data_IF_814352347670
#
_entry.id   IF_814352347670
#
_cell.length_a   1.000
_cell.length_b   1.000
_cell.length_c   1.000
_cell.angle_alpha   90.00
_cell.angle_beta   90.00
_cell.angle_gamma   90.00
#
_symmetry.space_group_name_H-M   'P 1'
#
loop_
_entity.id
_entity.type
_entity.pdbx_description
1 polymer ?
#
# COMPACT_ATOMS: atom_id res chain seq x y z
N UNK A 1 21.67 -25.38 33.82
CA UNK A 1 21.19 -24.34 32.79
C UNK A 1 20.51 -23.78 33.19
N UNK A 2 20.65 -22.24 33.02
CA UNK A 2 19.40 -21.45 33.14
C UNK A 2 18.10 -21.51 32.24
N UNK A 3 16.53 -21.56 33.35
CA UNK A 3 15.74 -21.93 32.41
C UNK A 3 15.67 -20.52 31.23
N UNK A 4 14.74 -21.64 30.06
CA UNK A 4 14.48 -20.42 29.22
C UNK A 4 13.62 -19.53 29.59
N UNK A 5 13.19 -18.47 28.41
CA UNK A 5 12.10 -17.87 29.27
C UNK A 5 10.53 -18.47 28.82
N UNK A 6 9.24 -18.25 29.39
CA UNK A 6 8.26 -18.66 28.64
C UNK A 6 8.12 -18.62 27.28
N UNK A 7 7.56 -19.67 26.41
CA UNK A 7 7.32 -19.68 25.44
C UNK A 7 6.15 -17.96 24.64
N UNK A 8 5.58 -17.75 25.57
CA UNK A 8 4.52 -16.53 25.09
C UNK A 8 5.39 -15.44 26.05
N UNK A 9 6.21 -15.22 26.10
CA UNK A 9 7.13 -14.13 26.67
C UNK A 9 7.97 -13.94 25.13
N UNK A 10 8.72 -14.74 24.90
CA UNK A 10 9.47 -14.96 23.58
C UNK A 10 8.73 -14.57 22.81
N UNK A 11 7.67 -15.25 22.02
CA UNK A 11 6.48 -15.05 20.96
C UNK A 11 6.10 -13.22 21.11
N UNK A 12 5.72 -12.65 22.32
CA UNK A 12 5.50 -11.56 22.52
C UNK A 12 6.27 -10.46 22.20
N UNK A 13 8.12 -10.88 22.33
CA UNK A 13 8.85 -10.46 22.41
C UNK A 13 9.43 -10.19 21.05
N UNK A 14 9.11 -11.62 19.77
CA UNK A 14 9.44 -11.24 18.44
C UNK A 14 8.55 -10.30 17.53
N UNK A 15 7.23 -10.64 17.96
CA UNK A 15 6.36 -9.92 17.39
C UNK A 15 6.54 -8.48 17.55
N UNK A 16 7.09 -7.88 18.43
CA UNK A 16 7.60 -6.61 18.31
C UNK A 16 8.44 -6.18 17.89
N UNK A 17 9.54 -7.48 17.49
CA UNK A 17 10.65 -7.02 16.95
C UNK A 17 10.29 -7.32 15.29
N UNK A 18 9.57 -7.98 14.95
CA UNK A 18 8.93 -8.44 13.74
C UNK A 18 7.90 -6.94 13.18
N UNK A 19 7.24 -6.80 14.01
CA UNK A 19 6.41 -5.56 13.57
C UNK A 19 6.49 -4.26 13.37
N UNK A 20 7.98 -4.03 14.53
CA UNK A 20 8.92 -2.66 14.38
C UNK A 20 9.33 -2.81 13.04
N UNK A 21 9.84 -3.99 12.57
CA UNK A 21 10.92 -4.33 11.48
C UNK A 21 9.82 -4.51 9.85
N UNK A 22 9.19 -4.62 10.01
CA UNK A 22 7.78 -5.01 9.27
C UNK A 22 7.52 -3.00 8.72
N UNK A 23 7.20 -1.81 9.94
CA UNK A 23 6.86 -1.01 10.08
C UNK A 23 7.87 0.19 9.56
N UNK A 24 9.12 -0.10 9.85
CA UNK A 24 10.25 0.33 9.38
C UNK A 24 10.76 -0.09 7.78
N UNK A 25 10.63 -0.97 7.55
CA UNK A 25 11.35 -1.27 6.15
C UNK A 25 10.26 -0.82 5.56
N UNK A 26 8.99 -1.12 5.47
CA UNK A 26 7.56 -0.68 4.31
C UNK A 26 7.32 0.80 4.52
N UNK A 27 7.73 1.98 5.60
CA UNK A 27 8.36 3.10 5.51
C UNK A 27 9.21 3.90 5.19
N UNK A 28 10.23 3.28 4.75
CA UNK A 28 11.84 3.79 4.02
C UNK A 28 11.94 3.08 2.94
N UNK A 29 10.88 2.32 2.46
CA UNK A 29 10.62 1.60 1.03
C UNK A 29 9.53 1.95 0.08
N UNK A 30 9.05 2.50 0.66
CA UNK A 30 7.34 2.83 0.42
C UNK A 30 7.36 3.88 -1.05
N UNK A 31 8.30 5.06 -0.91
CA UNK A 31 8.72 5.98 -1.94
C UNK A 31 9.12 5.10 -3.24
N UNK A 32 9.87 4.60 -3.04
CA UNK A 32 10.96 3.50 -4.47
C UNK A 32 9.75 2.77 -4.79
N UNK A 33 9.12 2.36 -4.48
CA UNK A 33 7.60 1.47 -4.66
C UNK A 33 6.40 2.04 -5.44
N UNK A 34 6.75 3.60 -5.40
CA UNK A 34 5.74 4.36 -5.97
C UNK A 34 4.35 4.34 -5.09
N UNK A 35 4.83 4.86 -3.67
CA UNK A 35 3.64 4.42 -2.71
C UNK A 35 4.50 5.83 -1.71
N UNK A 36 3.10 6.65 -1.33
CA UNK A 36 3.36 7.88 -0.26
C UNK A 36 3.09 7.11 1.10
N UNK A 37 4.15 7.02 2.25
CA UNK A 37 3.59 5.92 3.14
C UNK A 37 2.70 6.67 4.03
N UNK A 38 2.64 7.97 4.31
CA UNK A 38 1.43 8.56 5.09
C UNK A 38 0.49 8.54 4.78
N UNK A 39 -0.47 8.05 3.14
CA UNK A 39 -1.70 7.91 2.72
C UNK A 39 -1.35 6.42 3.08
N UNK A 40 -0.70 5.69 2.91
CA UNK A 40 -0.79 4.21 3.47
C UNK A 40 -0.92 4.08 4.57
N UNK A 41 -0.34 4.37 5.77
CA UNK A 41 -0.85 4.68 6.80
C UNK A 41 -1.90 5.20 7.35
N UNK A 42 -2.37 6.09 6.62
CA UNK A 42 -4.38 6.41 6.79
C UNK A 42 -4.93 5.45 6.33
N UNK A 43 -4.57 4.91 5.24
CA UNK A 43 -5.34 3.65 4.56
C UNK A 43 -5.90 2.66 5.46
N UNK A 44 -4.69 2.18 6.32
CA UNK A 44 -4.06 1.00 7.47
C UNK A 44 -5.52 1.59 8.89
N UNK A 45 -5.07 2.74 8.99
CA UNK A 45 -5.79 3.27 9.90
C UNK A 45 -7.33 3.26 9.80
N UNK A 46 -7.83 3.44 8.65
CA UNK A 46 -9.17 2.94 8.19
C UNK A 46 -10.08 1.75 8.43
N UNK A 47 -8.81 0.88 8.43
CA UNK A 47 -9.39 -0.31 8.92
C UNK A 47 -10.41 -0.84 10.37
N UNK A 48 -9.69 0.32 11.56
CA UNK A 48 -10.49 -0.32 12.52
C UNK A 48 -11.04 1.41 12.56
N UNK A 49 -11.14 2.19 12.15
CA UNK A 49 -11.78 3.95 12.52
C UNK A 49 -12.47 4.16 11.05
N UNK A 50 -12.56 3.46 10.46
CA UNK A 50 -13.57 3.68 8.82
C UNK A 50 -13.36 4.86 8.42
N UNK A 51 -14.11 5.60 7.88
CA UNK A 51 -14.10 7.00 7.25
C UNK A 51 -13.70 8.20 8.23
N UNK A 52 -13.87 8.05 9.76
CA UNK A 52 -13.05 8.96 10.73
C UNK A 52 -11.98 9.49 10.64
N UNK A 53 -11.16 8.57 10.09
CA UNK A 53 -9.29 9.15 10.03
C UNK A 53 -9.09 9.12 8.44
N UNK A 54 -10.11 9.59 7.59
CA UNK A 54 -9.93 9.72 6.01
C UNK A 54 -9.82 11.51 6.06
N UNK A 55 -8.62 11.63 5.80
CA UNK A 55 -8.62 13.29 4.56
C UNK A 55 -7.82 13.54 3.88
N UNK A 56 -7.49 14.71 2.88
CA UNK A 56 -6.84 14.81 2.48
C UNK A 56 -5.52 15.49 2.74
N UNK A 57 -5.07 15.12 3.69
CA UNK A 57 -3.81 16.06 4.37
C UNK A 57 -3.66 14.56 5.65
N UNK A 58 -2.71 13.61 5.02
CA UNK A 58 -2.72 12.60 6.72
C UNK A 58 -2.35 13.29 7.73
N UNK A 59 -3.33 12.99 8.72
CA UNK A 59 -3.10 13.38 10.47
C UNK A 59 -1.60 12.31 10.87
N UNK A 60 -1.09 13.45 11.78
CA UNK A 60 -0.17 12.78 12.75
C UNK A 60 -1.04 11.09 13.29
N UNK A 61 -2.51 11.87 13.95
CA UNK A 61 -3.57 10.37 14.87
C UNK A 61 -3.19 9.22 13.55
N UNK A 62 -4.20 9.63 12.49
CA UNK A 62 -4.38 8.59 11.41
C UNK A 62 -3.24 7.78 11.48
N UNK A 63 -1.82 8.62 11.05
CA UNK A 63 -0.38 7.86 10.82
C UNK A 63 -0.53 6.95 11.94
N UNK A 64 -0.31 7.36 13.43
CA UNK A 64 -0.41 6.70 14.71
C UNK A 64 -1.19 5.33 14.56
N UNK A 65 -2.61 5.54 14.58
CA UNK A 65 -3.55 4.45 14.61
C UNK A 65 -2.93 3.47 13.31
N UNK A 66 -2.84 3.84 12.41
CA UNK A 66 -2.38 2.96 11.47
C UNK A 66 -1.07 2.04 11.66
N UNK A 67 0.02 2.56 12.10
CA UNK A 67 1.19 1.49 12.18
C UNK A 67 0.46 1.19 13.36
N UNK A 68 -0.21 1.54 14.58
CA UNK A 68 -0.62 1.03 15.86
C UNK A 68 -1.35 -0.13 15.64
N UNK A 69 -1.90 -0.20 14.52
CA UNK A 69 -3.43 -1.37 14.09
C UNK A 69 -2.17 -2.38 13.64
N UNK A 70 -1.19 -2.49 12.35
CA UNK A 70 -0.39 -2.70 11.83
C UNK A 70 0.28 -3.74 12.71
N UNK A 71 0.94 -2.77 13.82
CA UNK A 71 1.63 -3.88 14.43
C UNK A 71 1.36 -4.76 15.50
N UNK A 72 -0.62 -4.29 16.04
CA UNK A 72 -1.08 -4.76 16.73
C UNK A 72 -1.60 -6.51 15.70
N UNK A 73 -1.69 -6.03 14.42
CA UNK A 73 -2.13 -7.62 13.75
C UNK A 73 -1.14 -8.35 13.55
N UNK A 74 0.43 -7.93 13.24
CA UNK A 74 1.52 -8.74 12.99
C UNK A 74 2.39 -9.00 14.51
N UNK A 75 1.97 -8.42 15.78
CA UNK A 75 2.09 -9.05 17.10
C UNK A 75 1.06 -10.36 17.26
N UNK A 76 -0.07 -10.32 16.85
CA UNK A 76 -1.15 -10.89 17.08
C UNK A 76 -0.91 -12.66 16.52
N UNK A 77 -0.07 -12.65 15.04
CA UNK A 77 -0.37 -13.59 14.22
C UNK A 77 1.40 -13.72 14.73
N UNK A 78 2.40 -13.64 15.21
CA UNK A 78 3.90 -13.74 16.47
C UNK A 78 3.24 -14.79 17.21
N UNK A 79 1.91 -14.25 18.24
CA UNK A 79 1.72 -14.91 19.20
C UNK A 79 0.93 -16.34 18.64
N UNK A 80 -0.02 -16.28 17.20
CA UNK A 80 -0.45 -17.41 17.16
C UNK A 80 0.57 -18.46 16.50
N UNK A 81 1.60 -18.25 15.91
CA UNK A 81 2.69 -19.05 15.49
C UNK A 81 3.92 -19.67 16.67
N UNK A 82 3.60 -18.86 17.60
CA UNK A 82 5.23 -19.07 18.54
C UNK A 82 4.30 -19.34 19.89
N UNK A 83 3.46 -19.19 20.31
CA UNK A 83 2.32 -18.71 21.95
C UNK A 83 1.50 -20.04 21.71
N UNK A 84 0.48 -20.20 20.66
CA UNK A 84 -0.62 -21.44 20.49
C UNK A 84 0.37 -22.49 19.83
N UNK A 85 1.25 -22.60 18.87
CA UNK A 85 1.79 -23.49 18.13
C UNK A 85 3.13 -23.43 18.54
N UNK A 86 3.57 -22.65 19.40
CA UNK A 86 4.73 -23.10 20.23
C UNK A 86 5.02 -24.72 20.86
N UNK A 87 4.71 -25.32 20.83
CA UNK A 87 4.95 -26.75 21.12
C UNK A 87 5.78 -27.03 19.88
N UNK A 88 5.30 -27.19 19.12
CA UNK A 88 5.85 -27.31 17.74
C UNK A 88 6.96 -26.70 17.30
N UNK A 89 6.74 -25.03 17.25
CA UNK A 89 8.05 -24.49 16.71
C UNK A 89 9.07 -23.84 17.68
N UNK A 90 8.89 -24.55 19.04
CA UNK A 90 10.39 -24.88 19.79
C UNK A 90 11.52 -25.99 19.11
N UNK A 91 10.66 -26.75 18.61
CA UNK A 91 11.54 -27.61 18.12
C UNK A 91 11.84 -27.64 16.74
N UNK A 92 11.76 -26.71 16.00
CA UNK A 92 11.93 -26.57 14.96
C UNK A 92 13.46 -25.63 14.55
N UNK A 93 14.19 -26.02 14.04
CA UNK A 93 15.50 -25.24 13.58
C UNK A 93 15.52 -23.84 12.93
N UNK A 94 16.01 -22.72 13.53
CA UNK A 94 15.39 -21.48 12.57
C UNK A 94 15.55 -21.40 10.92
N UNK A 95 16.44 -22.29 10.31
CA UNK A 95 16.31 -22.42 9.05
C UNK A 95 15.09 -23.29 8.59
N UNK A 96 14.71 -23.94 9.10
CA UNK A 96 13.48 -24.18 9.05
C UNK A 96 12.23 -23.54 9.05
N UNK A 97 12.28 -22.85 10.31
CA UNK A 97 10.92 -21.42 10.35
C UNK A 97 11.42 -20.55 9.34
N UNK A 98 12.73 -20.62 8.89
CA UNK A 98 12.42 -19.33 7.48
C UNK A 98 12.02 -19.82 6.32
N UNK A 99 12.45 -21.02 6.55
CA UNK A 99 11.40 -21.71 4.58
C UNK A 99 9.81 -21.73 5.22
N UNK A 100 9.68 -21.44 6.39
CA UNK A 100 7.85 -21.63 6.15
C UNK A 100 7.47 -19.79 6.37
N UNK A 101 8.63 -18.76 6.07
CA UNK A 101 7.84 -17.38 6.22
C UNK A 101 7.23 -17.14 5.00
N UNK A 102 7.66 -17.65 3.86
CA UNK A 102 6.86 -17.29 2.53
C UNK A 102 5.50 -17.97 2.93
N UNK A 103 4.91 -19.62 2.90
CA UNK A 103 3.92 -19.90 2.87
C UNK A 103 2.81 -19.13 4.50
N UNK A 104 3.69 -18.88 5.11
CA UNK A 104 3.12 -18.85 6.38
C UNK A 104 2.45 -16.88 5.83
N UNK A 105 3.37 -16.33 5.28
CA UNK A 105 3.14 -14.95 5.02
C UNK A 105 1.73 -14.94 4.00
N UNK A 106 1.69 -15.78 3.29
CA UNK A 106 0.76 -16.12 2.35
C UNK A 106 -0.54 -16.27 3.10
N UNK A 107 -0.71 -16.79 3.63
CA UNK A 107 -1.96 -17.35 4.41
C UNK A 107 -2.14 -16.31 5.44
N UNK A 108 -1.14 -15.82 6.76
CA UNK A 108 -2.18 -14.59 6.77
C UNK A 108 -1.98 -13.05 6.32
N UNK A 109 -1.55 -12.96 4.79
CA UNK A 109 -2.15 -11.82 4.17
C UNK A 109 -3.21 -12.13 3.81
N UNK A 110 -3.39 -13.01 2.91
CA UNK A 110 -4.61 -13.85 2.48
C UNK A 110 -6.25 -13.88 3.58
N UNK A 111 -5.42 -14.13 4.96
CA UNK A 111 -6.54 -14.20 5.78
C UNK A 111 -7.17 -12.74 6.30
N UNK A 112 -5.94 -11.76 6.76
CA UNK A 112 -6.23 -10.46 6.30
C UNK A 112 -7.56 -9.99 5.91
N UNK A 113 -6.69 -9.63 4.38
CA UNK A 113 -7.13 -9.07 3.04
C UNK A 113 -8.53 -9.96 2.57
N UNK A 114 -9.17 -11.29 2.52
CA UNK A 114 -10.10 -11.79 2.14
C UNK A 114 -10.87 -12.53 2.88
N UNK A 115 -10.60 -11.98 4.44
CA UNK A 115 -11.42 -12.45 5.53
C UNK A 115 -11.56 -11.35 6.14
N UNK A 116 -10.59 -10.87 7.32
CA UNK A 116 -10.54 -10.01 8.21
C UNK A 116 -11.08 -8.45 8.25
N UNK A 117 -10.35 -8.29 7.42
CA UNK A 117 -10.64 -6.73 6.61
C UNK A 117 -11.97 -6.65 6.07
N UNK A 118 -12.26 -7.54 4.91
CA UNK A 118 -13.76 -7.37 4.37
C UNK A 118 -15.30 -7.54 5.09
N UNK A 119 -14.50 -8.63 6.03
CA UNK A 119 -16.18 -9.56 6.24
C UNK A 119 -16.23 -9.69 7.55
N UNK A 120 -15.58 -10.02 8.56
CA UNK A 120 -15.05 -10.09 10.02
C UNK A 120 -13.88 -9.74 10.28
N UNK A 121 -13.86 -8.90 11.61
CA UNK A 121 -14.49 -7.84 12.44
C UNK A 121 -15.01 -6.91 12.29
N UNK A 122 -13.99 -6.29 10.98
CA UNK A 122 -14.15 -4.70 10.13
C UNK A 122 -15.35 -4.57 9.41
N UNK A 123 -15.51 -5.23 8.79
CA UNK A 123 -17.04 -5.09 7.84
C UNK A 123 -16.01 -4.09 6.78
N UNK A 124 -15.62 -4.10 5.66
CA UNK A 124 -15.20 -3.41 4.66
C UNK A 124 -15.57 -1.99 4.97
N UNK A 125 -13.81 -1.34 5.42
CA UNK A 125 -14.10 0.01 5.60
C UNK A 125 -13.53 0.92 4.22
N UNK A 126 -13.82 2.00 4.09
CA UNK A 126 -13.80 2.65 2.91
C UNK A 126 -12.14 3.10 2.36
N UNK A 127 -11.85 1.50 1.90
CA UNK A 127 -10.32 1.63 1.39
C UNK A 127 -10.53 0.99 0.03
N UNK A 128 -9.53 0.77 -0.77
CA UNK A 128 -9.71 -0.55 -2.30
C UNK A 128 -9.29 -1.74 -0.99
N UNK A 129 -10.31 -2.84 -1.62
CA UNK A 129 -9.65 -4.42 -1.51
C UNK A 129 -9.31 -5.12 -2.66
N UNK A 130 -9.38 -3.68 -4.21
CA UNK A 130 -8.62 -4.04 -4.96
C UNK A 130 -7.26 -3.44 -4.74
N UNK A 131 -6.22 -3.58 -4.04
CA UNK A 131 -4.98 -3.48 -4.45
C UNK A 131 -3.86 -4.51 -4.33
N UNK A 132 -2.91 -4.27 -4.93
CA UNK A 132 -1.44 -5.38 -5.68
C UNK A 132 -1.35 -6.36 -4.47
N UNK A 133 -2.07 -7.45 -4.34
CA UNK A 133 -1.47 -8.27 -3.78
C UNK A 133 -0.11 -8.26 -2.81
N UNK A 134 0.49 -8.54 -3.84
CA UNK A 134 2.17 -7.95 -3.64
C UNK A 134 2.29 -7.28 -2.13
N UNK A 135 1.76 -6.12 -1.91
CA UNK A 135 1.47 -5.45 -1.08
C UNK A 135 1.69 -6.03 0.49
N UNK A 136 0.45 -6.29 0.63
CA UNK A 136 -0.08 -7.02 1.81
C UNK A 136 0.95 -7.97 1.95
N UNK A 137 1.11 -8.56 1.22
CA UNK A 137 2.18 -10.10 0.90
C UNK A 137 3.83 -9.80 1.56
N UNK A 138 4.29 -8.47 0.68
CA UNK A 138 5.34 -8.28 1.09
C UNK A 138 5.55 -7.68 2.80
N UNK A 139 4.62 -6.82 3.15
CA UNK A 139 4.43 -6.62 4.63
C UNK A 139 4.51 -8.20 5.58
N UNK A 140 3.79 -8.61 5.21
CA UNK A 140 3.46 -10.39 5.90
C UNK A 140 4.78 -10.83 5.85
N UNK A 141 5.49 -10.94 4.42
CA UNK A 141 6.92 -11.63 4.49
C UNK A 141 7.73 -11.05 5.01
N UNK A 142 7.99 -9.71 5.53
CA UNK A 142 9.38 -8.98 6.04
C UNK A 142 9.10 -9.49 7.67
N UNK A 143 7.53 -9.34 7.86
CA UNK A 143 7.52 -9.81 9.21
C UNK A 143 7.79 -11.15 9.64
N UNK A 144 7.42 -12.34 8.54
CA UNK A 144 7.49 -13.74 8.98
C UNK A 144 8.97 -13.89 8.69
N UNK A 145 9.55 -13.08 7.89
CA UNK A 145 11.39 -13.35 7.71
C UNK A 145 12.10 -13.27 9.14
N UNK A 146 11.53 -12.29 10.24
CA UNK A 146 11.98 -12.42 11.70
C UNK A 146 11.71 -13.36 12.63
N UNK A 147 11.05 -14.26 12.00
CA UNK A 147 10.64 -15.80 12.80
C UNK A 147 11.74 -16.08 13.28
N UNK A 148 12.94 -16.49 12.18
CA UNK A 148 13.94 -17.73 13.30
C UNK A 148 14.71 -16.60 13.98
N UNK A 149 14.19 -15.31 14.48
CA UNK A 149 15.07 -15.09 15.67
C UNK A 149 14.38 -15.77 17.14
N UNK A 150 13.39 -16.24 17.18
CA UNK A 150 12.81 -16.86 18.39
C UNK A 150 13.41 -17.65 18.92
N UNK A 151 14.77 -18.21 17.95
CA UNK A 151 15.84 -19.45 18.64
C UNK A 151 16.29 -18.69 19.70
N UNK A 152 16.68 -17.88 19.31
CA UNK A 152 17.60 -16.53 20.47
C UNK A 152 17.05 -16.50 21.17
N UNK A 153 15.74 -15.69 20.97
CA UNK A 153 14.57 -14.53 21.86
C UNK A 153 13.78 -15.49 22.75
N UNK A 154 14.38 -16.64 22.86
CA UNK A 154 13.43 -17.81 24.16
C UNK A 154 14.92 -17.15 25.06
N UNK A 155 15.69 -17.25 25.33
CA UNK A 155 17.20 -16.98 26.48
C UNK A 155 16.89 -15.85 26.70
N UNK A 156 17.06 -15.55 28.02
CA UNK A 156 17.53 -13.96 28.39
C UNK A 156 18.83 -13.60 27.94
N UNK A 157 19.16 -12.16 28.00
CA UNK A 157 19.91 -11.75 26.98
C UNK A 157 21.27 -12.17 27.91
N UNK A 158 22.27 -12.44 27.03
CA UNK A 158 23.73 -12.98 27.46
C UNK A 158 23.37 -13.98 28.12
N UNK A 159 22.47 -15.37 27.81
CA UNK A 159 22.41 -16.20 28.32
C UNK A 159 21.72 -17.41 27.44
N UNK A 160 21.84 -17.17 26.39
CA UNK A 160 21.12 -17.75 25.16
C UNK A 160 22.75 -19.28 24.98
N UNK A 161 22.38 -20.43 25.15
CA UNK A 161 23.27 -21.34 24.63
C UNK A 161 23.95 -20.97 23.67
N UNK A 162 25.19 -21.70 23.31
CA UNK A 162 26.37 -21.71 22.03
C UNK A 162 25.79 -22.66 21.10
N UNK A 163 24.44 -22.86 20.64
CA UNK A 163 24.25 -24.11 19.85
C UNK A 163 23.92 -23.32 18.34
N UNK A 164 23.84 -24.18 17.25
CA UNK A 164 23.93 -23.90 15.59
C UNK A 164 22.73 -23.02 15.95
N UNK A 165 21.35 -23.21 16.77
CA UNK A 165 19.99 -22.21 16.36
C UNK A 165 20.57 -21.43 16.28
N UNK A 166 21.28 -20.80 17.50
CA UNK A 166 21.41 -19.35 17.97
C UNK A 166 22.01 -18.40 17.15
N UNK A 167 23.63 -19.30 16.86
CA UNK A 167 24.21 -19.34 15.92
C UNK A 167 23.61 -18.18 14.69
N UNK A 168 22.94 -19.25 14.36
CA UNK A 168 21.81 -19.17 12.73
C UNK A 168 21.19 -17.60 13.06
N UNK A 169 20.62 -17.84 14.22
CA UNK A 169 19.33 -16.63 14.27
C UNK A 169 19.89 -15.20 14.42
N UNK A 170 21.11 -15.27 15.03
CA UNK A 170 22.17 -13.94 15.58
C UNK A 170 23.03 -13.52 13.79
N UNK A 171 23.27 -14.70 13.44
CA UNK A 171 23.81 -13.94 12.02
C UNK A 171 22.38 -13.87 11.19
N UNK A 172 21.14 -14.19 11.31
CA UNK A 172 20.12 -13.65 10.30
C UNK A 172 19.79 -12.27 11.09
N UNK A 173 19.80 -11.66 12.44
CA UNK A 173 19.37 -11.00 12.97
C UNK A 173 20.52 -9.62 11.95
N UNK A 174 21.38 -10.56 11.58
CA UNK A 174 23.00 -9.08 11.51
C UNK A 174 22.15 -8.73 9.64
N UNK A 175 22.24 -9.99 9.13
CA UNK A 175 21.37 -9.74 7.81
C UNK A 175 20.49 -8.94 7.44
N UNK A 176 19.28 -8.98 8.42
CA UNK A 176 18.13 -8.37 8.50
C UNK A 176 18.89 -6.52 8.79
N UNK A 177 19.04 -6.41 9.44
CA UNK A 177 19.58 -5.32 9.89
C UNK A 177 20.47 -4.67 8.99
N UNK A 178 21.43 -5.55 7.65
CA UNK A 178 22.29 -4.98 6.84
C UNK A 178 21.02 -4.66 5.83
N UNK A 179 20.07 -5.05 5.41
CA UNK A 179 18.79 -4.99 4.81
C UNK A 179 18.32 -3.88 5.16
N UNK A 180 17.59 -3.55 6.48
CA UNK A 180 17.05 -2.36 6.86
C UNK A 180 17.94 -1.38 6.80
N UNK A 181 19.27 -1.09 7.16
CA UNK A 181 19.89 -0.50 6.80
C UNK A 181 20.47 0.13 5.63
N UNK A 182 20.49 -0.71 4.61
CA UNK A 182 20.31 -0.47 3.03
C UNK A 182 19.41 0.17 2.68
N UNK A 183 17.82 0.03 2.60
CA UNK A 183 16.49 0.20 2.47
C UNK A 183 16.31 1.93 3.21
N UNK A 184 16.63 1.90 4.57
CA UNK A 184 17.27 3.02 4.74
C UNK A 184 18.10 4.57 4.69
N UNK A 185 19.28 3.99 3.97
CA UNK A 185 19.90 4.85 3.21
C UNK A 185 19.60 4.90 1.68
N UNK A 186 19.05 4.33 1.17
CA UNK A 186 18.17 4.52 0.08
C UNK A 186 17.01 5.25 0.15
N UNK A 187 16.35 5.28 1.56
CA UNK A 187 15.09 5.99 1.67
C UNK A 187 15.81 7.86 1.76
N UNK A 188 16.73 7.82 2.92
CA UNK A 188 17.28 8.47 3.09
C UNK A 188 18.16 9.55 1.65
N UNK A 189 18.17 8.69 0.75
CA UNK A 189 18.80 9.31 -0.54
C UNK A 189 17.77 9.93 -1.64
N UNK A 190 16.55 9.28 -1.39
CA UNK A 190 15.43 9.93 -2.03
C UNK A 190 14.96 10.74 -1.15
N UNK A 191 14.89 10.68 0.06
CA UNK A 191 14.63 12.18 0.95
C UNK A 191 15.72 13.35 0.51
N UNK A 192 16.91 13.23 0.16
CA UNK A 192 17.83 14.12 -0.64
C UNK A 192 17.76 14.74 -1.52
N UNK A 193 16.54 14.12 -2.56
CA UNK A 193 16.79 14.28 -3.48
C UNK A 193 18.23 13.83 -4.14
N UNK A 194 19.09 12.46 -3.89
CA UNK A 194 19.77 12.04 -4.62
C UNK A 194 18.81 11.03 -5.78
N UNK A 195 19.24 11.02 -6.90
CA UNK A 195 18.44 10.30 -7.76
C UNK A 195 18.72 9.01 -7.99
N UNK A 196 18.18 7.61 -7.96
CA UNK A 196 18.53 6.46 -8.43
C UNK A 196 18.63 6.28 -9.97
N UNK A 197 19.48 6.12 -11.13
CA UNK A 197 19.57 6.24 -12.67
C UNK A 197 18.22 5.90 -13.11
N UNK A 198 17.36 6.63 -13.45
CA UNK A 198 16.46 5.58 -14.54
C UNK A 198 16.74 4.33 -15.49
N UNK A 199 15.99 3.28 -15.41
CA UNK A 199 16.30 2.08 -15.55
C UNK A 199 15.27 1.73 -16.64
N UNK A 200 15.07 2.24 -17.99
CA UNK A 200 14.50 2.34 -18.86
C UNK A 200 14.87 1.71 -20.30
N UNK A 201 13.75 1.16 -20.88
CA UNK A 201 13.64 0.11 -22.33
C UNK A 201 12.42 1.17 -23.15
N UNK A 202 12.35 2.32 -22.81
CA UNK A 202 11.49 3.05 -23.12
C UNK A 202 10.75 4.30 -22.58
N UNK A 203 12.08 5.40 -22.65
CA UNK A 203 11.87 6.50 -21.88
C UNK A 203 10.76 7.07 -22.09
N UNK A 204 10.28 7.17 -23.89
CA UNK A 204 9.23 8.06 -24.29
C UNK A 204 7.80 7.84 -23.78
N UNK A 205 8.05 6.47 -23.44
CA UNK A 205 6.75 5.91 -22.55
C UNK A 205 6.25 6.74 -21.20
N UNK A 206 7.79 6.78 -20.37
CA UNK A 206 7.71 6.26 -19.21
C UNK A 206 7.69 8.07 -18.89
N UNK A 207 8.15 9.08 -19.91
CA UNK A 207 8.04 10.60 -20.21
C UNK A 207 6.39 11.00 -20.33
N UNK A 208 5.72 9.92 -20.85
CA UNK A 208 3.96 10.46 -21.67
C UNK A 208 3.56 10.13 -20.39
N UNK A 209 3.49 8.45 -19.72
CA UNK A 209 2.83 8.43 -18.54
C UNK A 209 3.08 9.26 -17.58
N UNK A 210 4.12 9.51 -16.99
CA UNK A 210 4.47 10.51 -15.97
C UNK A 210 3.79 12.05 -15.96
N UNK A 211 3.69 12.30 -17.04
CA UNK A 211 3.17 13.56 -17.34
C UNK A 211 1.73 13.16 -17.82
N UNK A 212 0.86 12.47 -18.25
CA UNK A 212 -0.31 12.45 -19.03
C UNK A 212 -1.10 11.93 -17.48
N UNK A 213 -0.55 11.13 -16.80
CA UNK A 213 -1.27 10.99 -14.83
C UNK A 213 -0.81 12.09 -14.07
N UNK A 214 0.38 13.12 -14.24
CA UNK A 214 0.05 13.97 -13.21
C UNK A 214 -0.68 14.80 -13.63
N UNK A 215 -0.91 15.30 -14.79
CA UNK A 215 -2.09 15.99 -15.63
C UNK A 215 -3.82 15.21 -14.94
N UNK A 216 -3.70 14.27 -15.32
CA UNK A 216 -4.87 13.46 -15.03
C UNK A 216 -5.34 13.39 -13.62
N UNK A 217 -4.24 13.05 -12.56
CA UNK A 217 -4.72 13.42 -11.16
C UNK A 217 -4.59 14.59 -11.22
N UNK A 218 -4.33 15.41 -11.41
CA UNK A 218 -4.60 17.52 -10.82
C UNK A 218 -6.01 17.27 -11.18
N UNK A 219 -6.79 16.76 -12.42
CA UNK A 219 -8.20 16.89 -12.48
C UNK A 219 -9.04 16.02 -11.83
N UNK A 220 -8.39 15.44 -11.76
CA UNK A 220 -8.96 14.00 -10.33
C UNK A 220 -9.41 14.35 -8.95
N UNK A 221 -8.11 15.23 -8.43
CA UNK A 221 -7.87 16.49 -7.20
C UNK A 221 -9.32 17.47 -7.33
N UNK A 222 -9.42 17.99 -8.04
CA UNK A 222 -10.34 19.03 -8.52
C UNK A 222 -11.65 18.38 -8.80
N UNK A 223 -11.92 17.30 -8.97
CA UNK A 223 -13.27 16.84 -8.86
C UNK A 223 -13.38 16.38 -7.45
N UNK A 224 -12.40 15.65 -6.82
CA UNK A 224 -12.89 15.09 -5.20
C UNK A 224 -13.00 16.29 -4.26
N UNK A 225 -12.46 17.70 -4.33
CA UNK A 225 -12.78 18.31 -3.70
C UNK A 225 -14.00 19.29 -3.72
N UNK A 226 -14.63 18.94 -4.86
CA UNK A 226 -15.89 19.21 -5.04
C UNK A 226 -16.54 18.45 -4.12
N UNK A 227 -16.39 17.35 -4.40
CA UNK A 227 -16.89 16.05 -3.60
C UNK A 227 -17.18 16.68 -1.98
N UNK A 228 -15.70 16.81 -1.84
CA UNK A 228 -16.05 16.63 0.04
C UNK A 228 -16.43 18.33 0.32
N UNK A 229 -16.96 19.03 -0.68
CA UNK A 229 -17.58 20.21 -0.60
C UNK A 229 -19.22 19.73 -0.20
N UNK A 230 -19.09 19.15 -1.08
CA UNK A 230 -20.79 19.07 -2.17
C UNK A 230 -21.23 17.66 -1.48
N UNK A 231 -20.57 16.26 -1.95
CA UNK A 231 -21.43 15.47 -1.63
C UNK A 231 -22.52 14.80 -0.26
N UNK A 232 -23.17 15.00 -0.53
CA UNK A 232 -24.31 14.42 0.48
C UNK A 232 -24.30 13.14 1.41
N UNK A 233 -23.67 11.70 0.62
CA UNK A 233 -23.34 10.46 1.25
C UNK A 233 -21.65 10.81 2.03
N UNK A 234 -21.98 10.17 3.21
CA UNK A 234 -20.80 10.52 3.81
C UNK A 234 -19.79 9.70 3.40
N UNK A 235 -20.03 8.77 2.74
CA UNK A 235 -19.26 7.46 2.21
C UNK A 235 -18.23 8.46 0.89
N UNK A 236 -19.05 9.13 0.28
CA UNK A 236 -18.54 9.65 -0.99
C UNK A 236 -17.43 10.88 -0.45
N UNK A 237 -17.85 11.53 0.78
CA UNK A 237 -17.04 12.72 1.00
C UNK A 237 -15.80 11.90 1.39
N UNK A 238 -15.62 10.93 2.10
CA UNK A 238 -14.87 10.20 2.75
C UNK A 238 -13.77 9.50 1.96
N UNK A 239 -14.44 9.00 0.81
CA UNK A 239 -13.27 8.57 -0.61
C UNK A 239 -13.13 9.31 -1.33
N UNK A 240 -14.03 10.85 -1.50
CA UNK A 240 -13.13 12.31 -2.04
C UNK A 240 -11.78 12.17 -1.17
N UNK A 241 -11.97 12.58 0.04
CA UNK A 241 -10.39 13.27 0.56
C UNK A 241 -9.77 11.57 0.65
N UNK A 242 -10.11 10.67 0.50
CA UNK A 242 -8.86 9.35 0.13
C UNK A 242 -8.17 9.84 -1.56
N UNK A 243 -9.16 9.82 -2.27
CA UNK A 243 -8.54 10.05 -3.30
C UNK A 243 -8.01 11.41 -3.68
N UNK A 244 -8.17 12.45 -2.98
CA UNK A 244 -7.45 13.10 -3.02
C UNK A 244 -5.87 13.67 -2.26
N UNK A 245 -5.45 12.73 -1.38
CA UNK A 245 -4.63 12.47 -0.48
C UNK A 245 -4.35 11.14 -1.63
N UNK A 246 -4.04 10.37 -1.91
CA UNK A 246 -3.35 8.92 -3.06
C UNK A 246 -3.22 10.03 -3.89
N UNK A 247 -3.75 10.65 -4.59
CA UNK A 247 -3.94 11.68 -6.27
C UNK A 247 -2.73 12.39 -6.09
N UNK A 248 -2.43 13.24 -4.63
CA UNK A 248 -1.64 14.20 -4.75
C UNK A 248 -0.46 13.75 -4.20
N UNK A 249 -0.20 12.26 -3.46
CA UNK A 249 0.45 11.73 -3.10
C UNK A 249 1.45 10.67 -4.37
N UNK A 250 0.70 10.39 -4.83
CA UNK A 250 1.18 10.06 -6.45
C UNK A 250 1.86 11.17 -6.99
N UNK A 251 1.27 12.42 -7.36
CA UNK A 251 1.78 13.41 -7.95
C UNK A 251 3.00 13.77 -7.48
N UNK A 252 3.38 13.80 -6.30
CA UNK A 252 4.71 14.10 -5.91
C UNK A 252 5.78 12.94 -5.66
N UNK A 253 5.41 11.90 -6.05
CA UNK A 253 6.29 10.98 -6.31
C UNK A 253 6.69 10.89 -8.28
N UNK A 254 5.34 11.26 -8.73
CA UNK A 254 6.35 11.59 -9.79
C UNK A 254 6.92 12.92 -10.17
N UNK A 255 6.61 13.65 -9.64
CA UNK A 255 7.19 15.00 -9.90
C UNK A 255 8.76 14.58 -9.11
N UNK A 256 8.92 14.03 -8.15
CA UNK A 256 10.81 13.59 -7.64
C UNK A 256 11.03 12.54 -8.77
N UNK A 257 10.82 11.51 -9.38
CA UNK A 257 11.22 10.74 -10.49
C UNK A 257 11.53 11.97 -11.15
N UNK A 258 10.62 12.49 -11.96
CA UNK A 258 10.60 13.54 -13.64
C UNK A 258 11.99 14.01 -12.51
N UNK A 259 11.89 14.92 -12.16
CA UNK A 259 13.27 16.06 -11.51
C UNK A 259 14.81 15.15 -11.64
N UNK A 260 14.19 14.13 -10.85
CA UNK A 260 15.60 12.78 -10.56
C UNK A 260 15.85 12.12 -12.13
N UNK A 261 15.32 11.98 -12.90
CA UNK A 261 15.67 11.33 -14.09
C UNK A 261 15.71 12.21 -15.63
N UNK A 262 15.30 13.12 -15.48
CA UNK A 262 14.94 14.73 -16.70
C UNK A 262 15.75 15.93 -16.09
N UNK A 263 16.21 16.32 -17.24
CA UNK A 263 16.96 17.93 -17.00
C UNK A 263 15.27 18.79 -16.85
N UNK A 264 14.90 19.17 -17.49
CA UNK A 264 13.86 19.53 -18.42
C UNK A 264 12.62 20.10 -16.92
N UNK A 265 12.04 20.49 -16.85
CA UNK A 265 11.02 21.14 -15.81
C UNK A 265 9.90 20.23 -16.44
N UNK A 266 8.95 19.27 -15.54
CA UNK A 266 7.92 18.67 -16.34
C UNK A 266 6.67 19.23 -16.93
N UNK A 267 6.92 19.07 -18.54
CA UNK A 267 5.83 19.64 -19.00
C UNK A 267 4.52 19.74 -19.29
N UNK A 268 3.83 20.88 -18.98
CA UNK A 268 2.32 20.92 -19.21
C UNK A 268 1.50 19.96 -20.48
N UNK A 269 0.76 19.51 -20.38
CA UNK A 269 0.22 18.93 -21.51
C UNK A 269 -0.43 19.80 -22.09
N UNK A 270 -0.39 20.07 -23.53
CA UNK A 270 -1.02 20.74 -24.69
C UNK A 270 -2.78 20.58 -24.45
N UNK A 271 -3.44 21.12 -25.00
CA UNK A 271 -4.69 21.09 -25.15
C UNK A 271 -5.27 20.33 -26.12
N UNK A 272 -4.57 19.55 -27.26
CA UNK A 272 -4.69 18.23 -27.98
C UNK A 272 -4.21 16.94 -26.92
N UNK A 273 -3.29 16.83 -26.48
CA UNK A 273 -3.38 15.63 -25.10
C UNK A 273 -4.00 16.17 -24.53
N UNK A 274 -4.62 16.82 -23.81
CA UNK A 274 -5.76 16.87 -22.94
C UNK A 274 -7.18 16.06 -23.51
N UNK A 275 -7.14 16.52 -25.13
CA UNK A 275 -8.71 16.20 -25.37
C UNK A 275 -8.45 14.46 -25.97
N UNK A 276 -7.63 14.31 -26.34
CA UNK A 276 -6.98 12.62 -26.53
C UNK A 276 -6.94 11.58 -25.25
N UNK A 277 -6.62 12.31 -24.50
CA UNK A 277 -6.11 11.73 -23.21
C UNK A 277 -7.50 10.53 -22.49
N UNK A 278 -7.37 9.53 -22.24
CA UNK A 278 -8.67 8.49 -21.97
C UNK A 278 -8.84 9.04 -20.61
N UNK A 279 -10.38 9.17 -20.65
CA UNK A 279 -10.78 9.61 -19.17
C UNK A 279 -11.02 10.95 -18.96
N UNK A 280 -10.64 11.98 -19.28
CA UNK A 280 -9.94 13.25 -19.01
C UNK A 280 -11.11 14.09 -19.70
N UNK A 281 -12.14 14.55 -18.39
CA UNK A 281 -13.27 15.24 -18.64
C UNK A 281 -12.94 16.87 -19.49
N UNK A 282 -14.10 16.78 -19.97
CA UNK A 282 -14.25 17.86 -20.80
C UNK A 282 -14.39 18.99 -20.33
N UNK A 283 -14.40 20.94 -20.23
CA UNK A 283 -14.74 21.33 -19.67
C UNK A 283 -15.91 21.82 -19.31
N UNK A 284 -16.80 20.92 -20.33
CA UNK A 284 -18.49 20.96 -19.66
C UNK A 284 -19.01 20.16 -18.95
N UNK A 285 -18.42 19.15 -19.28
CA UNK A 285 -18.57 18.07 -17.59
C UNK A 285 -17.67 18.58 -16.72
N UNK A 286 -16.72 19.29 -16.44
CA UNK A 286 -16.77 19.75 -15.32
C UNK A 286 -17.08 20.95 -14.84
N UNK A 287 -17.87 21.47 -15.60
CA UNK A 287 -19.03 22.77 -15.32
C UNK A 287 -19.87 22.00 -14.65
N UNK A 288 -20.53 20.70 -15.73
CA UNK A 288 -21.73 20.09 -15.01
C UNK A 288 -21.56 19.56 -13.31
N UNK A 289 -20.53 18.94 -12.94
CA UNK A 289 -20.18 18.46 -11.72
C UNK A 289 -19.93 20.07 -10.70
N UNK A 290 -19.32 21.05 -11.37
CA UNK A 290 -19.56 22.25 -10.35
C UNK A 290 -20.82 23.15 -10.29
N UNK A 291 -22.05 23.01 -11.10
CA UNK A 291 -23.57 23.11 -11.29
C UNK A 291 -24.17 22.22 -10.33
N UNK A 292 -23.72 20.80 -10.19
CA UNK A 292 -24.38 19.92 -9.78
C UNK A 292 -24.61 20.58 -8.45
N UNK A 293 -25.91 19.98 -7.97
CA UNK A 293 -26.00 20.53 -6.06
C UNK A 293 -27.04 18.99 -5.66
N UNK A 294 -27.10 19.23 -4.07
CA UNK A 294 -27.84 18.19 -3.40
C UNK A 294 -27.52 16.61 -4.02
N UNK A 295 -28.73 16.10 -3.96
CA UNK A 295 -28.59 14.79 -4.65
C UNK A 295 -28.47 14.07 -5.86
N UNK A 296 -27.81 15.22 -6.82
CA UNK A 296 -27.63 15.13 -8.46
C UNK A 296 -26.56 15.38 -8.54
N UNK A 297 -25.87 16.16 -7.22
CA UNK A 297 -23.86 16.43 -7.13
C UNK A 297 -23.82 14.63 -6.99
N UNK A 298 -24.36 13.76 -5.86
CA UNK A 298 -23.39 12.69 -5.61
C UNK A 298 -23.58 11.61 -7.14
N UNK A 299 -24.70 11.41 -8.52
CA UNK A 299 -24.85 10.83 -8.87
C UNK A 299 -24.20 11.56 -10.00
N UNK A 300 -23.59 12.95 -10.17
CA UNK A 300 -22.85 13.54 -11.28
C UNK A 300 -21.37 13.03 -11.17
N UNK A 301 -20.72 12.90 -9.50
CA UNK A 301 -19.91 12.51 -9.41
C UNK A 301 -19.61 11.65 -9.32
N UNK A 302 -20.06 10.43 -8.54
CA UNK A 302 -19.73 9.13 -9.12
C UNK A 302 -19.38 8.40 -10.53
N UNK A 303 -20.27 9.03 -11.53
CA UNK A 303 -20.54 9.15 -12.84
C UNK A 303 -19.22 9.33 -13.67
N UNK A 304 -19.00 10.79 -13.32
CA UNK A 304 -17.60 11.55 -13.93
C UNK A 304 -16.58 11.10 -13.39
N UNK A 305 -16.23 10.94 -12.13
CA UNK A 305 -14.83 10.40 -11.50
C UNK A 305 -14.68 8.65 -11.79
N UNK A 306 -15.94 7.81 -12.00
CA UNK A 306 -15.57 6.75 -12.27
C UNK A 306 -15.01 6.60 -14.20
N UNK A 307 -15.54 7.59 -14.85
CA UNK A 307 -15.19 7.80 -16.30
C UNK A 307 -13.75 8.43 -15.95
N UNK A 308 -13.07 9.25 -15.39
CA UNK A 308 -12.08 10.08 -14.92
C UNK A 308 -11.02 8.27 -14.66
N UNK A 309 -11.24 7.41 -13.70
CA UNK A 309 -10.97 6.34 -13.34
C UNK A 309 -10.61 5.95 -14.39
N UNK A 310 -11.71 5.19 -15.26
CA UNK A 310 -11.39 4.49 -16.31
C UNK A 310 -10.52 4.76 -17.43
N UNK A 311 -10.46 6.24 -17.62
CA UNK A 311 -9.20 6.50 -18.11
C UNK A 311 -7.85 6.01 -18.01
N UNK A 312 -7.73 6.39 -16.68
CA UNK A 312 -6.69 6.54 -15.27
C UNK A 312 -5.80 4.69 -15.86
N UNK A 313 -6.88 4.16 -15.67
CA UNK A 313 -6.75 2.63 -15.49
C UNK A 313 -6.16 1.70 -16.79
N UNK A 314 -6.97 2.58 -17.77
CA UNK A 314 -6.15 2.24 -19.54
C UNK A 314 -4.95 2.89 -19.66
N UNK A 315 -4.62 4.17 -18.98
CA UNK A 315 -2.91 4.63 -19.60
C UNK A 315 -2.15 3.98 -18.36
N UNK A 316 -2.70 3.61 -17.11
CA UNK A 316 -1.68 2.42 -15.82
C UNK A 316 -1.47 1.04 -16.80
N UNK A 317 -2.77 0.44 -17.41
CA UNK A 317 -2.13 -0.95 -18.02
C UNK A 317 -1.24 -0.88 -18.67
N UNK A 318 -1.56 0.26 -20.21
CA UNK A 318 -0.29 0.65 -21.13
C UNK A 318 1.18 0.88 -20.42
N UNK A 319 1.32 1.44 -19.36
CA UNK A 319 2.60 1.27 -18.72
C UNK A 319 2.80 0.56 -17.83
N UNK A 320 2.28 -0.51 -17.30
CA UNK A 320 2.36 -1.55 -16.68
C UNK A 320 3.12 -2.88 -17.78
N UNK A 321 2.27 -2.78 -18.97
CA UNK A 321 2.91 -3.60 -20.12
C UNK A 321 4.00 -2.88 -21.15
N UNK A 322 4.32 -1.79 -20.84
CA UNK A 322 5.98 -1.18 -21.28
C UNK A 322 6.74 -1.60 -20.95
N UNK A 323 7.71 -1.15 -22.11
CA UNK A 323 9.23 -1.25 -21.77
C UNK A 323 9.83 -0.34 -20.88
N UNK A 324 9.05 0.58 -19.82
CA UNK A 324 9.47 1.49 -19.32
C UNK A 324 9.85 1.31 -17.64
N UNK A 325 10.46 2.12 -16.90
CA UNK A 325 10.93 1.88 -15.32
C UNK A 325 10.49 0.91 -14.90
N UNK A 326 11.28 -0.33 -14.03
CA UNK A 326 10.14 -1.06 -13.89
C UNK A 326 9.58 -0.32 -12.24
N UNK A 327 10.15 0.96 -11.51
CA UNK A 327 9.34 1.92 -10.36
C UNK A 327 7.95 2.08 -10.67
N UNK A 328 8.58 2.64 -12.29
CA UNK A 328 7.33 3.23 -12.92
C UNK A 328 5.85 2.84 -13.30
N UNK A 329 6.28 1.03 -13.89
CA UNK A 329 5.30 -0.13 -13.90
C UNK A 329 5.06 -0.04 -13.13
N UNK A 330 5.57 -0.66 -11.57
CA UNK A 330 5.48 -1.29 -10.07
C UNK A 330 3.91 0.14 -9.64
N UNK A 331 4.24 1.21 -10.05
CA UNK A 331 3.53 2.47 -9.12
C UNK A 331 2.21 2.05 -10.32
N UNK A 332 2.19 2.26 -11.83
CA UNK A 332 0.84 1.97 -12.72
C UNK A 332 0.06 0.69 -12.10
N UNK A 333 0.85 -0.76 -12.01
CA UNK A 333 0.17 -1.50 -11.68
C UNK A 333 -0.95 -1.67 -9.97
N UNK A 334 -0.33 -0.16 -8.98
CA UNK A 334 -0.68 0.00 -8.02
C UNK A 334 -1.91 1.39 -8.23
N UNK A 335 -1.92 1.95 -8.53
CA UNK A 335 -2.85 3.05 -9.63
C UNK A 335 -3.88 2.20 -10.32
N UNK A 336 -3.85 1.08 -11.15
CA UNK A 336 -4.72 0.68 -12.10
C UNK A 336 -5.53 0.01 -10.96
N UNK A 337 -5.01 -0.90 -10.05
CA UNK A 337 -5.96 -1.64 -8.81
C UNK A 337 -6.43 -0.51 -8.02
N UNK A 338 -6.14 0.26 -7.74
CA UNK A 338 -6.95 1.35 -6.25
C UNK A 338 -8.06 1.83 -7.47
N UNK A 339 -7.83 2.47 -8.94
CA UNK A 339 -8.25 3.34 -8.78
C UNK A 339 -9.84 2.28 -9.65
N UNK A 340 -9.44 0.62 -9.63
CA UNK A 340 -10.86 -0.71 -10.27
C UNK A 340 -11.18 -0.46 -8.61
N UNK A 341 -10.71 0.04 -7.69
CA UNK A 341 -11.14 -0.53 -6.53
C UNK A 341 -12.37 1.16 -5.93
N UNK A 342 -11.71 2.28 -6.15
CA UNK A 342 -12.55 3.30 -5.86
C UNK A 342 -14.28 3.15 -6.72
N UNK A 343 -13.95 2.65 -8.08
CA UNK A 343 -14.98 2.83 -9.06
C UNK A 343 -16.41 1.79 -8.08
N UNK A 344 -15.59 0.93 -7.99
CA UNK A 344 -16.24 -0.16 -6.63
C UNK A 344 -16.87 0.48 -5.79
N UNK A 345 -16.30 1.23 -4.89
CA UNK A 345 -16.70 1.76 -3.50
C UNK A 345 -17.27 2.61 -4.02
N UNK A 346 -17.44 3.56 -5.10
CA UNK A 346 -18.47 5.00 -5.48
C UNK A 346 -19.59 4.24 -5.59
N UNK A 347 -19.70 3.09 -6.31
CA UNK A 347 -20.82 2.01 -6.32
C UNK A 347 -21.53 1.30 -5.89
N UNK A 348 -21.08 1.30 -4.18
CA UNK A 348 -20.97 0.88 -3.41
C UNK A 348 -21.14 -0.75 -3.32
N UNK A 349 -19.90 -1.72 -3.78
CA UNK A 349 -19.75 -2.90 -3.99
C UNK A 349 -19.02 -2.94 -2.61
N UNK A 350 -19.50 -3.62 -1.55
CA UNK A 350 -18.58 -3.90 -0.50
C UNK A 350 -19.21 -5.97 0.06
N UNK A 351 -18.41 -6.19 1.03
CA UNK A 351 -18.45 -7.67 1.58
C UNK A 351 -17.78 -8.81 0.92
N UNK A 352 -18.91 -9.95 0.68
CA UNK A 352 -18.23 -10.58 -0.28
C UNK A 352 -18.40 -10.59 -1.71
N UNK A 353 -19.06 -9.41 -2.66
CA UNK A 353 -18.98 -9.15 -3.61
C UNK A 353 -17.91 -8.33 -3.80
N UNK A 354 -17.04 -7.31 -2.98
CA UNK A 354 -15.54 -6.97 -3.37
C UNK A 354 -14.71 -7.75 -3.31
N UNK A 355 -14.65 -8.53 -2.48
CA UNK A 355 -13.97 -9.65 -1.98
C UNK A 355 -13.82 -10.65 -3.79
N UNK A 356 -14.96 -10.62 -4.41
CA UNK A 356 -14.77 -11.87 -5.39
C UNK A 356 -14.66 -10.79 -6.65
N UNK A 357 -15.07 -9.71 -6.59
CA UNK A 357 -14.41 -8.61 -7.44
C UNK A 357 -12.73 -8.32 -7.36
N UNK A 358 -12.39 -8.01 -6.17
CA UNK A 358 -10.88 -8.12 -5.92
C UNK A 358 -10.23 -8.89 -6.32
N UNK A 359 -10.53 -10.32 -5.95
CA UNK A 359 -9.87 -11.34 -6.50
C UNK A 359 -9.74 -11.62 -7.95
N UNK A 360 -10.74 -11.30 -8.38
CA UNK A 360 -10.70 -11.59 -9.74
C UNK A 360 -9.80 -10.32 -10.70
N UNK A 361 -9.95 -9.49 -10.07
CA UNK A 361 -9.40 -8.75 -10.81
C UNK A 361 -7.56 -8.46 -10.18
N UNK A 362 -7.57 -9.22 -9.47
CA UNK A 362 -5.56 -9.42 -8.88
C UNK A 362 -5.18 -10.23 -10.08
N UNK A 363 -5.38 -10.77 -10.53
CA UNK A 363 -4.44 -11.38 -11.95
C UNK A 363 -4.95 -10.78 -13.27
N UNK A 364 -5.47 -9.38 -13.19
CA UNK A 364 -6.42 -9.20 -14.57
C UNK A 364 -7.22 -8.46 -14.62
N UNK A 365 -7.20 -7.70 -16.06
CA UNK A 365 -8.31 -6.34 -16.42
C UNK A 365 -9.39 -7.06 -16.92
N UNK A 366 -10.65 -7.45 -15.81
CA UNK A 366 -11.98 -7.59 -15.94
C UNK A 366 -12.48 -6.48 -16.20
N UNK A 367 -12.14 -5.35 -15.61
CA UNK A 367 -13.43 -4.06 -15.87
C UNK A 367 -13.50 -3.91 -17.25
N UNK A 368 -15.00 -4.51 -17.42
CA UNK A 368 -15.64 -4.53 -18.98
C UNK A 368 -16.19 -2.71 -18.62
N UNK A 369 -15.51 -1.34 -19.13
CA UNK A 369 -15.82 -0.17 -19.33
C UNK A 369 -17.04 -0.04 -20.12
#
# INVERSE_FOLDING_TARGET
MTPGKSRWLAAAQLGLVSSTFSTLLSQVTAAQLGRDPLVDWMTVAAIPAREAVLSSDPTASAVAIGIAFHQWADFSWALVFFGLLGRWTEKLHPAAIAGFAVPWAVLTSATEWFVLVPLFPFWQPIFTLQQPYWIGLLVHLSSALMYPLFAWLRWPAGQAPPTSAVRFAQRWTVGAGCVLAVSATMGLADALALPFPLISGNVDDDQRYIRHMTTHHQQGIELAQLAIARARAPHLRALAALMVASQSGENRIFTRWWDGWFTEPLPVCTTEERETMPGYLTPSQMAEASKATGNEFDAVFVRLMSLHHAGAIQMADAEWHSGGDPRLRVMAHAIRHEQQGEIALMNNVEGIEAVRGATRNMFGNNLQF
#
